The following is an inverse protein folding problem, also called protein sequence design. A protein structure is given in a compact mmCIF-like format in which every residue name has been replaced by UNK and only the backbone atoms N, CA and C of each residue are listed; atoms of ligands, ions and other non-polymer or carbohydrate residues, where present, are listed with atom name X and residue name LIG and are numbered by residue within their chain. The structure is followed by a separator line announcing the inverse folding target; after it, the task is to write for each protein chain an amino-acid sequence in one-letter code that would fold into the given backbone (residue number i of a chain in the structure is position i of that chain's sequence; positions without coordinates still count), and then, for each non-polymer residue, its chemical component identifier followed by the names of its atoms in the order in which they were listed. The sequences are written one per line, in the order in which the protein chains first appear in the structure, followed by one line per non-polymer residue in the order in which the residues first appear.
data_IF_286269362059
#
_entry.id   IF_286269362059
#
_cell.length_a   1.000
_cell.length_b   1.000
_cell.length_c   1.000
_cell.angle_alpha   90.00
_cell.angle_beta   90.00
_cell.angle_gamma   90.00
#
_symmetry.space_group_name_H-M   'P 1'
#
loop_
_entity.id
_entity.type
_entity.pdbx_description
1 polymer ?
#
# COMPACT_ATOMS: atom_id res chain seq x y z
N UNK A 1 11.34 3.60 97.63
CA UNK A 1 10.24 3.63 96.34
C UNK A 1 9.12 2.86 96.22
N UNK A 2 7.55 3.41 96.10
CA UNK A 2 6.37 2.50 96.15
C UNK A 2 6.39 1.67 94.97
N UNK A 3 5.77 0.35 95.04
CA UNK A 3 5.58 0.04 93.77
C UNK A 3 4.76 0.83 92.83
N UNK A 4 3.17 1.42 93.82
CA UNK A 4 2.61 2.05 92.70
C UNK A 4 3.39 3.73 91.76
N UNK A 5 4.36 4.05 92.36
CA UNK A 5 4.97 5.13 91.86
C UNK A 5 6.13 4.24 90.96
N UNK A 6 6.19 3.51 90.74
CA UNK A 6 7.06 2.49 89.44
C UNK A 6 6.13 2.24 88.49
N UNK A 7 4.96 1.89 88.97
CA UNK A 7 3.72 1.64 88.13
C UNK A 7 3.41 3.25 86.89
N UNK A 8 2.89 4.04 87.82
CA UNK A 8 2.79 4.92 86.91
C UNK A 8 3.80 5.81 85.71
N UNK A 9 5.02 5.25 86.41
CA UNK A 9 6.01 5.60 85.38
C UNK A 9 6.39 4.65 84.31
N UNK A 10 5.97 3.58 84.59
CA UNK A 10 5.68 2.84 83.46
C UNK A 10 4.38 2.84 82.60
N UNK A 11 3.47 3.42 83.08
CA UNK A 11 1.97 3.35 82.12
C UNK A 11 2.49 4.75 81.22
N UNK A 12 3.06 6.04 81.93
CA UNK A 12 3.51 7.40 81.28
C UNK A 12 4.05 7.03 80.29
N UNK A 13 5.57 6.06 80.40
CA UNK A 13 6.35 5.65 79.13
C UNK A 13 5.91 4.97 77.93
N UNK A 14 4.76 4.26 78.53
CA UNK A 14 4.23 3.41 77.45
C UNK A 14 3.10 3.93 76.63
N UNK A 15 2.86 5.24 77.26
CA UNK A 15 1.96 6.06 76.60
C UNK A 15 3.17 7.32 75.53
N UNK A 16 3.88 7.76 76.09
CA UNK A 16 4.71 8.23 75.45
C UNK A 16 4.81 8.03 74.00
N UNK A 17 5.33 6.42 74.21
CA UNK A 17 6.28 5.98 72.87
C UNK A 17 5.09 5.63 72.01
N UNK A 18 3.92 5.14 72.33
CA UNK A 18 2.66 5.40 71.38
C UNK A 18 2.20 6.68 70.96
N UNK A 19 2.60 8.14 71.37
CA UNK A 19 2.35 8.74 71.05
C UNK A 19 3.71 9.15 69.83
N UNK A 20 5.09 8.69 70.39
CA UNK A 20 5.73 8.77 69.35
C UNK A 20 6.09 8.34 68.18
N UNK A 21 5.64 6.62 68.35
CA UNK A 21 4.98 6.21 66.91
C UNK A 21 4.25 6.70 65.99
N UNK A 22 3.29 7.21 66.80
CA UNK A 22 2.10 7.63 65.82
C UNK A 22 2.76 8.77 65.04
N UNK A 23 3.23 9.81 66.12
CA UNK A 23 3.56 10.94 64.91
C UNK A 23 4.77 10.55 63.95
N UNK A 24 5.79 9.42 64.37
CA UNK A 24 6.44 9.06 63.34
C UNK A 24 5.75 8.63 62.25
N UNK A 25 4.61 7.97 62.32
CA UNK A 25 3.78 7.35 61.35
C UNK A 25 3.41 8.51 60.58
N UNK A 26 2.56 9.35 60.77
CA UNK A 26 2.12 10.80 60.62
C UNK A 26 3.22 11.46 59.55
N UNK A 27 4.19 11.83 60.43
CA UNK A 27 5.18 12.66 60.00
C UNK A 27 6.10 11.86 58.94
N UNK A 28 6.33 11.33 58.80
CA UNK A 28 7.82 10.30 58.25
C UNK A 28 7.07 9.56 56.96
N UNK A 29 6.23 7.94 57.72
CA UNK A 29 5.74 7.28 56.64
C UNK A 29 4.85 7.47 55.64
N UNK A 30 3.90 8.39 55.80
CA UNK A 30 2.78 8.75 55.30
C UNK A 30 2.91 9.94 53.85
N UNK A 31 3.41 10.76 54.36
CA UNK A 31 4.38 11.11 53.30
C UNK A 31 5.22 10.42 52.29
N UNK A 32 5.89 9.81 53.09
CA UNK A 32 7.07 8.76 52.04
C UNK A 32 5.96 7.89 51.00
N UNK A 33 5.08 7.12 51.78
CA UNK A 33 4.15 6.30 51.06
C UNK A 33 3.45 7.15 49.78
N UNK A 34 2.78 8.59 49.85
CA UNK A 34 2.57 9.42 49.21
C UNK A 34 3.51 9.37 47.80
N UNK A 35 4.65 9.92 48.01
CA UNK A 35 5.77 10.52 47.34
C UNK A 35 5.80 9.41 46.71
N UNK A 36 6.08 7.98 47.43
CA UNK A 36 6.25 7.04 46.41
C UNK A 36 5.36 6.35 45.57
N UNK A 37 3.71 6.54 45.83
CA UNK A 37 2.52 6.18 45.26
C UNK A 37 2.50 6.98 44.02
N UNK A 38 2.74 8.34 43.97
CA UNK A 38 2.98 9.58 42.90
C UNK A 38 3.91 9.11 42.48
N UNK A 39 4.70 8.59 42.08
CA UNK A 39 5.52 8.25 40.86
C UNK A 39 5.76 6.36 40.12
N UNK A 40 4.33 5.47 40.38
CA UNK A 40 4.07 4.51 39.63
C UNK A 40 2.71 4.89 39.06
N UNK A 41 2.80 5.45 38.23
CA UNK A 41 1.70 5.84 36.99
C UNK A 41 1.37 4.57 36.33
N UNK A 42 0.41 3.61 37.07
CA UNK A 42 -0.40 2.75 35.97
C UNK A 42 -0.60 3.16 34.70
N UNK A 43 -0.86 4.11 34.37
CA UNK A 43 -2.05 4.13 33.53
C UNK A 43 -0.23 4.60 32.15
N UNK A 44 0.56 4.81 32.42
CA UNK A 44 1.84 4.64 31.61
C UNK A 44 2.24 3.06 31.17
N UNK A 45 1.56 2.17 31.97
CA UNK A 45 1.44 0.85 31.57
C UNK A 45 0.79 0.47 30.46
N UNK A 46 -0.98 1.17 30.52
CA UNK A 46 -1.84 0.50 29.72
C UNK A 46 -1.24 1.12 27.96
N UNK A 47 -2.25 0.38 27.21
CA UNK A 47 -2.16 0.33 25.55
C UNK A 47 -2.94 2.06 25.59
N UNK A 48 -1.88 2.98 25.51
CA UNK A 48 -2.41 4.61 25.10
C UNK A 48 -3.14 4.98 23.82
N UNK A 49 -2.43 3.68 22.81
CA UNK A 49 -2.67 4.12 21.21
C UNK A 49 -3.72 2.95 20.93
N UNK A 50 -4.60 3.49 20.20
CA UNK A 50 -5.32 2.49 19.47
C UNK A 50 -5.14 2.73 18.06
N UNK A 51 -4.73 1.81 17.18
CA UNK A 51 -4.63 1.59 15.92
C UNK A 51 -6.27 1.07 15.34
N UNK A 52 -6.57 2.58 14.87
CA UNK A 52 -8.38 2.15 14.29
C UNK A 52 -8.13 1.57 12.58
N UNK A 53 -6.97 1.82 11.94
CA UNK A 53 -7.13 1.30 10.75
C UNK A 53 -5.27 1.26 9.79
N UNK A 54 -4.45 0.51 9.11
CA UNK A 54 -3.79 0.51 8.27
C UNK A 54 -4.26 0.25 6.74
N UNK A 55 -4.03 0.95 5.72
CA UNK A 55 -4.43 1.11 4.74
C UNK A 55 -2.94 0.91 3.53
N UNK A 56 -3.24 0.53 3.33
CA UNK A 56 -1.98 0.09 2.50
C UNK A 56 -2.68 0.48 0.38
N UNK A 57 -2.40 1.24 0.48
CA UNK A 57 -2.73 1.52 -1.23
C UNK A 57 -1.90 0.99 -2.27
N UNK A 58 -2.26 -0.04 -3.78
CA UNK A 58 -1.92 -0.31 -4.41
C UNK A 58 -0.35 0.41 -4.48
N UNK A 59 -0.59 1.49 -5.06
CA UNK A 59 0.35 2.26 -5.43
C UNK A 59 1.63 2.75 -4.17
N UNK A 60 1.22 1.92 -3.32
CA UNK A 60 2.03 1.92 -2.51
C UNK A 60 1.88 2.94 -0.75
N UNK A 61 3.37 3.48 -0.33
CA UNK A 61 3.00 3.98 1.24
C UNK A 61 1.63 3.41 1.93
N UNK A 62 1.29 4.14 3.24
CA UNK A 62 0.77 3.75 4.21
C UNK A 62 -0.17 5.06 4.48
N UNK A 63 -1.85 4.70 4.84
CA UNK A 63 -2.48 5.79 5.59
C UNK A 63 -3.03 4.97 6.70
N UNK A 64 -2.44 5.36 7.79
CA UNK A 64 -2.42 5.14 8.99
C UNK A 64 -3.66 5.58 10.07
N UNK A 65 -4.66 5.58 10.26
CA UNK A 65 -5.65 6.02 11.69
C UNK A 65 -5.14 5.60 13.06
N UNK A 66 -4.70 6.83 14.03
CA UNK A 66 -4.20 6.06 15.74
C UNK A 66 -4.76 7.26 16.32
N UNK A 67 -5.64 6.14 17.18
CA UNK A 67 -6.68 7.15 18.24
C UNK A 67 -5.36 6.99 19.80
N UNK A 68 -5.63 8.06 19.99
CA UNK A 68 -5.41 8.43 21.76
C UNK A 68 -6.24 8.20 22.67
N UNK A 69 -6.33 6.64 23.45
CA UNK A 69 -7.41 6.27 24.30
C UNK A 69 -7.30 6.51 25.89
N UNK A 70 -5.74 6.97 26.27
CA UNK A 70 -5.92 6.89 27.86
C UNK A 70 -4.37 8.16 27.94
N UNK A 71 -4.14 8.24 28.87
CA UNK A 71 -2.98 8.56 29.60
C UNK A 71 -2.69 10.34 29.40
N UNK A 72 -2.39 10.76 30.49
CA UNK A 72 -1.87 12.18 30.44
C UNK A 72 -0.08 12.75 30.16
N UNK A 73 0.16 11.98 30.06
CA UNK A 73 2.00 12.50 29.65
C UNK A 73 2.10 12.39 27.94
N UNK A 74 2.75 13.86 27.31
CA UNK A 74 2.58 14.53 26.21
C UNK A 74 3.55 13.20 25.92
N UNK A 75 3.10 12.59 24.21
CA UNK A 75 3.80 11.75 23.83
C UNK A 75 4.60 12.79 22.62
N UNK A 76 6.02 12.34 22.32
CA UNK A 76 6.81 12.89 21.93
C UNK A 76 7.06 12.84 20.82
N UNK A 77 7.43 11.62 20.51
CA UNK A 77 7.33 11.18 18.78
C UNK A 77 6.75 9.58 19.18
N UNK A 78 6.48 9.30 17.62
CA UNK A 78 5.37 7.85 17.55
C UNK A 78 6.61 7.03 15.99
N UNK A 79 7.14 5.95 16.67
CA UNK A 79 7.59 5.08 15.74
C UNK A 79 6.73 4.10 15.27
N UNK A 80 6.48 4.50 13.83
CA UNK A 80 5.57 3.59 12.87
C UNK A 80 6.63 2.53 12.43
N UNK A 81 6.34 0.73 12.14
CA UNK A 81 6.99 0.11 12.49
C UNK A 81 6.30 -1.00 11.25
N UNK A 82 6.56 -1.25 10.08
CA UNK A 82 6.29 -1.57 8.82
C UNK A 82 6.89 -3.19 8.85
N UNK A 83 6.55 -4.20 8.71
CA UNK A 83 7.52 -5.64 8.56
C UNK A 83 7.18 -5.98 7.24
N UNK A 84 8.15 -6.00 6.36
CA UNK A 84 7.75 -6.73 5.11
C UNK A 84 7.81 -8.20 4.83
N UNK A 85 7.36 -8.61 3.96
CA UNK A 85 7.38 -9.86 4.41
C UNK A 85 8.85 -11.11 3.68
N UNK A 86 10.10 -10.59 3.43
CA UNK A 86 11.34 -10.73 3.78
C UNK A 86 12.01 -10.63 5.33
N UNK A 87 10.85 -10.33 6.12
CA UNK A 87 11.70 -10.17 7.83
C UNK A 87 12.21 -8.65 7.54
N UNK A 88 12.81 -7.73 6.76
CA UNK A 88 12.90 -6.52 7.29
C UNK A 88 11.83 -5.49 7.84
N UNK A 89 12.68 -4.51 8.63
CA UNK A 89 11.65 -3.69 9.28
C UNK A 89 11.47 -2.20 8.97
N UNK A 90 11.11 -1.68 8.37
CA UNK A 90 10.85 0.09 7.90
C UNK A 90 10.64 0.39 9.21
N UNK A 91 10.80 1.61 9.62
CA UNK A 91 10.74 1.96 10.60
C UNK A 91 10.94 4.13 10.18
N UNK A 92 9.13 4.42 10.28
CA UNK A 92 9.21 5.49 9.96
C UNK A 92 8.63 6.76 11.44
N UNK A 93 9.37 7.61 12.26
CA UNK A 93 9.37 8.47 13.03
C UNK A 93 8.74 9.46 12.61
N UNK A 94 7.29 10.15 13.77
CA UNK A 94 6.98 11.14 13.42
C UNK A 94 7.07 12.16 14.64
N UNK A 95 7.37 13.25 14.80
CA UNK A 95 7.68 13.94 16.17
C UNK A 95 6.51 15.14 16.00
N UNK A 96 5.75 15.24 15.04
CA UNK A 96 4.70 16.24 14.98
C UNK A 96 3.10 15.57 14.87
N UNK A 97 2.15 16.69 14.66
CA UNK A 97 1.00 15.95 14.29
C UNK A 97 0.70 14.70 15.63
N UNK A 98 1.11 14.89 16.78
CA UNK A 98 0.91 13.78 17.44
C UNK A 98 -0.72 13.75 18.15
N UNK A 99 -1.48 12.85 18.16
CA UNK A 99 -2.51 12.74 18.75
C UNK A 99 -2.63 13.23 20.36
N UNK A 100 -3.70 14.40 20.47
CA UNK A 100 -4.01 14.36 21.84
C UNK A 100 -5.06 13.47 22.42
N UNK A 101 -5.13 13.73 23.89
CA UNK A 101 -6.46 12.69 24.45
C UNK A 101 -7.64 12.32 23.48
N UNK A 102 -7.91 11.20 23.71
CA UNK A 102 -9.42 10.98 22.89
C UNK A 102 -9.09 11.43 21.49
N UNK A 103 -8.01 12.19 20.67
CA UNK A 103 -8.01 12.31 19.57
C UNK A 103 -7.35 11.13 18.37
N UNK A 104 -8.07 11.10 17.27
CA UNK A 104 -7.99 10.58 16.13
C UNK A 104 -6.94 11.30 15.47
N UNK A 105 -5.82 10.76 15.10
CA UNK A 105 -5.05 11.54 14.04
C UNK A 105 -4.37 10.36 12.81
N UNK A 106 -4.57 10.92 11.30
CA UNK A 106 -4.12 10.57 10.13
C UNK A 106 -2.72 10.67 9.80
N UNK A 107 -2.06 9.87 9.56
CA UNK A 107 -0.90 9.97 9.52
C UNK A 107 -0.79 8.65 7.97
N UNK A 108 -0.51 9.91 6.74
CA UNK A 108 0.04 9.24 5.40
C UNK A 108 1.63 9.38 5.12
N UNK A 109 2.00 7.93 4.49
CA UNK A 109 3.15 8.06 4.12
C UNK A 109 2.94 7.82 2.71
N UNK A 110 3.87 8.11 1.96
CA UNK A 110 4.06 8.37 0.49
C UNK A 110 4.84 6.83 -0.19
N UNK A 111 4.97 6.32 -0.87
CA UNK A 111 5.65 5.00 -1.70
C UNK A 111 6.77 5.23 -1.60
N UNK A 112 7.72 6.40 -1.57
CA UNK A 112 9.08 6.39 -1.56
C UNK A 112 9.73 5.79 -0.59
N UNK A 113 8.72 5.92 1.00
CA UNK A 113 9.04 5.45 2.10
C UNK A 113 8.32 4.09 2.21
N UNK A 114 7.84 3.46 1.45
CA UNK A 114 7.00 2.16 1.69
C UNK A 114 7.08 1.78 0.23
N UNK A 115 7.99 0.80 -0.23
CA UNK A 115 7.63 0.81 -1.35
C UNK A 115 7.87 -0.76 -1.52
N UNK A 116 7.72 -1.47 -0.24
CA UNK A 116 8.10 -3.24 -0.27
C UNK A 116 6.42 -4.18 0.16
N UNK A 117 6.68 -5.19 0.19
CA UNK A 117 5.08 -5.89 0.74
C UNK A 117 5.34 -6.11 2.10
N UNK A 118 4.56 -5.40 2.66
CA UNK A 118 3.43 -5.32 4.11
C UNK A 118 3.18 -6.19 4.48
N UNK A 119 4.06 -7.38 5.83
CA UNK A 119 3.40 -8.42 6.60
C UNK A 119 2.85 -7.80 7.61
N UNK A 120 3.54 -7.03 8.19
CA UNK A 120 2.82 -6.48 9.80
C UNK A 120 3.19 -5.27 10.06
N UNK A 121 2.40 -4.21 10.68
CA UNK A 121 2.45 -3.30 11.45
C UNK A 121 2.77 -2.74 12.91
N UNK A 122 3.28 -2.16 13.15
CA UNK A 122 3.24 -2.00 14.47
C UNK A 122 3.00 -0.50 14.87
N UNK A 123 2.87 0.44 16.06
CA UNK A 123 3.38 1.62 16.53
C UNK A 123 3.89 1.53 17.85
N UNK A 124 5.20 2.47 18.14
CA UNK A 124 5.56 2.88 19.52
C UNK A 124 5.32 4.21 19.85
N UNK A 125 4.66 4.52 21.06
CA UNK A 125 5.56 5.74 21.64
C UNK A 125 6.45 6.10 22.28
N UNK A 126 6.89 7.36 22.40
CA UNK A 126 8.03 7.50 23.72
C UNK A 126 7.49 9.29 23.77
N UNK A 127 7.75 8.94 25.21
CA UNK A 127 8.11 10.31 26.33
C UNK A 127 8.90 10.77 26.74
N UNK A 128 9.85 11.55 25.68
CA UNK A 128 10.72 12.21 26.03
C UNK A 128 11.94 10.60 25.47
N UNK A 129 12.94 10.38 26.26
CA UNK A 129 13.51 9.37 25.99
C UNK A 129 12.48 7.92 26.54
N UNK A 130 11.87 7.68 27.03
CA UNK A 130 11.04 7.11 27.41
C UNK A 130 10.49 6.08 26.67
N UNK A 131 10.80 4.96 26.25
CA UNK A 131 9.62 3.95 25.22
C UNK A 131 8.63 3.36 25.63
N UNK A 132 7.87 3.71 25.17
CA UNK A 132 6.49 3.47 25.70
C UNK A 132 6.08 1.88 25.54
N UNK A 133 4.88 1.11 25.48
CA UNK A 133 4.48 0.03 24.58
C UNK A 133 4.79 -0.38 23.26
N UNK A 134 4.77 -1.31 22.58
CA UNK A 134 4.09 -1.60 21.53
C UNK A 134 3.09 -2.02 21.09
N UNK A 135 1.98 -1.28 20.87
CA UNK A 135 0.97 -1.47 19.82
C UNK A 135 1.41 -2.57 18.49
N UNK A 136 1.09 -3.73 18.82
CA UNK A 136 0.92 -4.23 17.39
C UNK A 136 -0.46 -4.39 16.47
N UNK A 137 -0.42 -4.38 15.43
CA UNK A 137 -1.71 -5.05 14.58
C UNK A 137 -1.43 -5.84 13.87
N UNK A 138 -2.49 -6.84 14.50
CA UNK A 138 -2.02 -8.49 13.56
C UNK A 138 -3.46 -8.86 12.88
N UNK A 139 -3.60 -9.01 11.59
CA UNK A 139 -4.90 -9.49 10.93
C UNK A 139 -6.18 -8.72 10.96
N UNK A 140 -7.39 -8.48 10.16
CA UNK A 140 -8.43 -8.14 10.13
C UNK A 140 -8.30 -6.41 9.84
N UNK A 141 -7.37 -5.66 11.03
CA UNK A 141 -7.41 -4.25 10.39
C UNK A 141 -6.51 -3.75 9.63
N UNK A 142 -5.39 -4.49 9.47
CA UNK A 142 -4.72 -4.11 8.29
C UNK A 142 -5.96 -4.67 6.96
N UNK A 143 -5.53 -3.73 5.99
CA UNK A 143 -6.42 -3.62 4.99
C UNK A 143 -5.35 -3.23 4.00
N UNK A 144 -4.47 -4.19 3.57
CA UNK A 144 -4.26 -3.67 1.36
C UNK A 144 -6.01 -3.20 1.31
N UNK A 145 -5.11 -2.22 0.40
CA UNK A 145 -6.56 -1.58 -0.38
C UNK A 145 -7.48 -2.57 -1.07
N UNK A 146 -8.67 -2.97 -0.08
CA UNK A 146 -9.11 -4.74 -0.39
C UNK A 146 -10.23 -4.54 -1.27
N UNK A 147 -9.57 -4.80 -2.67
CA UNK A 147 -10.11 -5.39 -3.84
C UNK A 147 -12.01 -5.06 -3.80
N UNK A 148 -12.33 -3.64 -3.32
CA UNK A 148 -13.44 -3.10 -3.19
C UNK A 148 -13.41 -1.39 -3.49
N UNK A 149 -14.53 -1.11 -4.32
CA UNK A 149 -14.51 0.04 -4.92
C UNK A 149 -13.35 1.22 -4.69
N UNK A 150 -12.40 1.10 -5.64
CA UNK A 150 -11.62 2.25 -6.02
C UNK A 150 -12.21 2.95 -6.45
N UNK A 151 -11.85 4.73 -6.25
CA UNK A 151 -11.99 5.22 -7.34
C UNK A 151 -10.55 5.91 -7.59
N UNK A 152 -10.89 6.87 -8.84
CA UNK A 152 -9.97 7.90 -9.03
C UNK A 152 -9.00 8.48 -8.15
N UNK A 153 -10.11 9.24 -7.11
CA UNK A 153 -9.13 9.92 -6.67
C UNK A 153 -8.51 9.34 -4.88
N UNK A 154 -8.82 7.86 -4.95
CA UNK A 154 -8.47 6.92 -3.89
C UNK A 154 -6.55 6.28 -4.29
N UNK A 155 -6.47 6.68 -5.23
CA UNK A 155 -4.84 6.00 -5.73
C UNK A 155 -4.52 6.92 -6.73
N UNK A 156 -5.39 8.07 -7.20
CA UNK A 156 -4.69 9.31 -7.98
C UNK A 156 -4.20 8.79 -8.96
N UNK A 157 -5.06 8.80 -10.07
CA UNK A 157 -5.11 8.83 -11.39
C UNK A 157 -5.15 7.76 -11.78
N UNK A 158 -5.83 6.48 -10.66
CA UNK A 158 -5.79 5.52 -11.68
C UNK A 158 -7.72 6.07 -12.00
N UNK A 159 -7.86 5.41 -13.54
CA UNK A 159 -8.97 5.68 -14.43
C UNK A 159 -9.97 4.22 -14.01
N UNK A 160 -8.95 3.44 -14.94
CA UNK A 160 -9.87 1.82 -14.88
C UNK A 160 -8.98 0.96 -14.23
N UNK A 161 -9.55 -0.60 -13.42
CA UNK A 161 -8.78 -1.54 -13.03
C UNK A 161 -10.01 -2.74 -13.69
N UNK A 162 -9.76 -4.13 -14.47
CA UNK A 162 -10.04 -5.09 -14.47
C UNK A 162 -9.46 -6.38 -14.16
N UNK A 163 -10.18 -7.22 -12.77
CA UNK A 163 -9.33 -7.80 -12.15
C UNK A 163 -9.47 -9.01 -13.31
N UNK A 164 -10.94 -9.25 -14.03
CA UNK A 164 -10.93 -10.68 -14.62
C UNK A 164 -10.84 -11.98 -14.05
N UNK A 165 -11.32 -11.74 -12.79
CA UNK A 165 -11.43 -12.82 -12.57
C UNK A 165 -12.73 -13.65 -12.93
N UNK A 166 -13.25 -13.60 -12.91
CA UNK A 166 -15.07 -14.10 -13.60
C UNK A 166 -15.81 -12.90 -14.12
N UNK A 167 -15.21 -11.91 -14.53
CA UNK A 167 -16.11 -10.62 -15.38
C UNK A 167 -15.43 -9.44 -15.94
N UNK A 168 -15.41 -8.70 -16.57
CA UNK A 168 -14.89 -7.47 -17.91
C UNK A 168 -15.25 -6.53 -16.64
N UNK A 169 -15.62 -6.29 -15.40
CA UNK A 169 -16.20 -4.87 -14.92
C UNK A 169 -15.09 -4.24 -14.50
N UNK A 170 -14.94 -2.95 -15.01
CA UNK A 170 -14.22 -1.87 -13.82
C UNK A 170 -14.88 -2.10 -12.69
N UNK A 171 -13.26 -2.00 -11.81
CA UNK A 171 -13.57 -1.58 -10.43
C UNK A 171 -13.46 -0.47 -9.87
N UNK A 172 -12.37 0.67 -10.76
CA UNK A 172 -12.34 1.73 -10.25
C UNK A 172 -13.21 2.70 -10.96
N UNK A 173 -14.14 2.68 -12.35
CA UNK A 173 -14.28 3.10 -12.95
C UNK A 173 -15.81 2.61 -13.73
N UNK A 174 -16.45 3.36 -15.11
CA UNK A 174 -17.52 2.70 -15.54
C UNK A 174 -17.22 2.64 -16.70
N UNK A 175 -15.71 2.13 -16.99
CA UNK A 175 -15.43 1.44 -18.46
C UNK A 175 -15.61 -0.27 -18.56
N UNK A 176 -16.55 -0.33 -18.11
CA UNK A 176 -16.78 -2.02 -17.94
C UNK A 176 -16.73 -2.55 -19.66
N UNK A 177 -15.51 -3.66 -19.75
CA UNK A 177 -15.83 -4.62 -20.97
C UNK A 177 -16.97 -5.55 -21.25
N UNK A 178 -17.07 -5.65 -22.64
CA UNK A 178 -17.88 -6.73 -23.60
C UNK A 178 -16.82 -7.72 -23.88
N UNK A 179 -17.23 -9.05 -23.36
CA UNK A 179 -16.08 -10.04 -24.10
C UNK A 179 -17.07 -10.67 -25.41
N UNK A 180 -15.77 -10.67 -26.57
CA UNK A 180 -15.98 -11.38 -27.79
C UNK A 180 -15.31 -12.83 -27.47
N UNK A 181 -16.11 -13.79 -28.10
CA UNK A 181 -15.44 -15.19 -28.09
C UNK A 181 -16.29 -16.21 -26.56
N UNK A 182 -15.81 -17.28 -26.62
CA UNK A 182 -15.94 -17.18 -25.36
C UNK A 182 -14.90 -18.21 -24.54
N UNK A 183 -14.08 -16.75 -23.49
CA UNK A 183 -12.49 -17.30 -22.61
C UNK A 183 -13.35 -17.92 -21.67
N UNK A 184 -12.33 -18.80 -21.22
CA UNK A 184 -11.95 -19.41 -20.08
C UNK A 184 -11.80 -18.73 -18.94
N UNK A 185 -12.08 -18.57 -17.43
CA UNK A 185 -10.91 -17.94 -16.25
C UNK A 185 -10.47 -19.18 -16.07
N UNK A 186 -9.34 -19.40 -15.81
CA UNK A 186 -8.64 -19.80 -15.35
C UNK A 186 -7.19 -19.56 -13.61
N UNK A 187 -6.74 -20.17 -13.08
CA UNK A 187 -6.02 -19.62 -12.11
C UNK A 187 -4.84 -18.63 -12.48
N UNK A 188 -5.35 -17.23 -11.79
CA UNK A 188 -4.55 -15.82 -12.28
C UNK A 188 -3.33 -15.99 -10.89
N UNK A 189 -2.89 -14.85 -11.55
CA UNK A 189 -1.73 -14.29 -10.33
C UNK A 189 -2.65 -13.68 -8.89
N UNK A 190 -3.68 -13.18 -8.96
CA UNK A 190 -4.58 -13.33 -8.12
C UNK A 190 -5.95 -13.43 -8.51
N UNK A 191 -6.28 -14.33 -7.69
CA UNK A 191 -7.94 -15.44 -8.06
C UNK A 191 -7.74 -15.81 -9.53
N UNK A 192 -8.51 -14.95 -10.15
CA UNK A 192 -8.81 -16.01 -11.32
C UNK A 192 -8.16 -14.95 -12.92
N UNK A 193 -7.74 -15.61 -13.85
CA UNK A 193 -7.86 -14.62 -14.75
C UNK A 193 -8.27 -14.98 -15.96
N UNK A 194 -8.06 -14.34 -17.14
CA UNK A 194 -9.33 -14.75 -18.17
C UNK A 194 -8.08 -14.88 -19.19
N UNK A 195 -8.74 -16.56 -19.98
CA UNK A 195 -7.62 -17.20 -20.67
C UNK A 195 -8.29 -16.70 -22.43
N UNK A 196 -7.41 -16.36 -23.22
CA UNK A 196 -7.91 -15.81 -24.22
C UNK A 196 -6.98 -16.87 -25.43
N UNK A 197 -7.64 -17.90 -26.42
CA UNK A 197 -7.15 -18.87 -27.45
C UNK A 197 -6.59 -18.21 -28.61
N UNK A 198 -6.39 -17.19 -28.90
CA UNK A 198 -5.36 -16.35 -29.89
C UNK A 198 -6.51 -16.12 -31.17
N UNK A 199 -7.72 -16.81 -31.10
CA UNK A 199 -8.37 -16.69 -32.53
C UNK A 199 -9.53 -15.14 -32.20
N UNK A 200 -10.45 -15.76 -31.49
CA UNK A 200 -11.85 -14.83 -31.36
C UNK A 200 -11.97 -14.21 -29.65
N UNK A 201 -11.33 -14.40 -28.91
CA UNK A 201 -11.91 -14.44 -27.41
C UNK A 201 -10.77 -12.88 -27.40
N UNK A 202 -11.94 -11.99 -26.66
CA UNK A 202 -10.84 -10.73 -26.46
C UNK A 202 -11.79 -9.76 -25.47
N UNK A 203 -11.75 -8.71 -25.69
CA UNK A 203 -12.57 -7.86 -24.19
C UNK A 203 -12.07 -6.24 -25.43
N UNK A 204 -13.66 -5.91 -25.52
CA UNK A 204 -13.74 -4.55 -26.15
C UNK A 204 -14.46 -3.26 -25.02
N UNK A 205 -13.88 -2.54 -24.95
CA UNK A 205 -14.14 -1.22 -23.87
C UNK A 205 -14.31 -0.27 -24.38
N UNK A 206 -15.97 0.24 -24.72
CA UNK A 206 -16.41 1.12 -25.15
C UNK A 206 -15.43 2.52 -25.12
N UNK A 207 -14.71 3.26 -25.95
CA UNK A 207 -14.13 4.55 -25.60
C UNK A 207 -14.57 5.71 -25.20
N UNK A 208 -14.59 5.85 -24.30
CA UNK A 208 -14.76 6.89 -23.23
C UNK A 208 -13.85 8.08 -23.08
N UNK A 209 -14.51 9.34 -22.45
CA UNK A 209 -13.15 10.03 -22.37
C UNK A 209 -12.22 10.40 -21.52
N UNK A 210 -12.33 9.43 -20.76
CA UNK A 210 -11.17 9.06 -19.40
C UNK A 210 -10.43 8.22 -20.14
N UNK A 211 -10.61 7.61 -21.22
CA UNK A 211 -9.51 6.85 -21.47
C UNK A 211 -8.73 7.06 -22.78
N UNK A 212 -9.36 8.41 -23.03
CA UNK A 212 -8.35 9.54 -24.43
C UNK A 212 -7.31 9.82 -23.61
N UNK A 213 -6.22 9.18 -23.49
CA UNK A 213 -5.15 9.77 -22.30
C UNK A 213 -4.14 10.16 -23.14
N UNK A 214 -4.14 11.33 -23.72
CA UNK A 214 -3.77 12.12 -24.54
C UNK A 214 -1.95 12.70 -23.65
N UNK A 215 -2.03 12.84 -22.97
CA UNK A 215 -0.77 14.01 -22.21
C UNK A 215 0.72 13.33 -21.82
N UNK A 216 -0.07 12.07 -20.80
CA UNK A 216 0.62 10.78 -20.33
C UNK A 216 -0.35 9.73 -19.66
N UNK A 217 0.72 8.53 -19.20
CA UNK A 217 -0.22 7.62 -19.38
C UNK A 217 0.26 6.29 -18.61
N UNK A 218 -0.25 5.61 -17.50
CA UNK A 218 0.43 4.22 -17.57
C UNK A 218 0.03 2.97 -17.48
N UNK A 219 0.30 1.78 -18.48
CA UNK A 219 -0.64 0.92 -18.38
C UNK A 219 0.29 -0.63 -17.50
N UNK A 220 -0.57 -1.00 -16.85
CA UNK A 220 -0.46 -2.27 -16.24
C UNK A 220 -0.88 -3.45 -16.25
N UNK A 221 -0.44 -4.56 -16.03
CA UNK A 221 -1.09 -5.70 -16.70
C UNK A 221 -0.04 -7.17 -16.47
N UNK A 222 -0.72 -8.02 -15.87
CA UNK A 222 0.07 -9.05 -16.10
C UNK A 222 -0.31 -10.37 -17.07
N UNK A 223 0.56 -11.16 -17.70
CA UNK A 223 0.13 -12.04 -18.83
C UNK A 223 0.86 -12.95 -18.56
N UNK A 224 0.19 -14.29 -18.95
CA UNK A 224 1.22 -15.72 -18.96
C UNK A 224 1.33 -15.61 -20.64
N UNK A 225 1.92 -15.18 -21.51
CA UNK A 225 1.83 -15.51 -23.18
C UNK A 225 2.35 -16.98 -23.41
N UNK A 226 1.41 -17.77 -24.21
CA UNK A 226 1.71 -18.89 -24.49
C UNK A 226 2.76 -19.20 -25.53
N UNK A 227 3.42 -17.53 -26.45
CA UNK A 227 3.74 -17.33 -27.65
C UNK A 227 2.93 -16.72 -28.55
N UNK A 228 3.35 -16.00 -29.89
CA UNK A 228 3.11 -15.67 -30.89
C UNK A 228 3.95 -15.81 -32.13
N UNK A 229 3.79 -15.91 -33.39
CA UNK A 229 4.18 -15.67 -34.76
C UNK A 229 4.42 -14.15 -35.03
N UNK A 230 3.43 -13.32 -34.24
CA UNK A 230 3.50 -11.70 -34.86
C UNK A 230 2.83 -10.85 -33.67
N UNK A 231 3.34 -9.69 -33.84
CA UNK A 231 2.70 -8.94 -32.56
C UNK A 231 1.00 -9.33 -32.66
N UNK A 232 0.39 -9.59 -31.01
CA UNK A 232 -0.78 -9.63 -30.91
C UNK A 232 -1.22 -8.66 -29.64
N UNK A 233 -2.21 -8.28 -29.71
CA UNK A 233 -2.52 -7.30 -29.16
C UNK A 233 -2.56 -7.20 -26.97
N UNK A 234 -2.24 -7.09 -26.52
CA UNK A 234 -2.13 -7.31 -24.49
C UNK A 234 -3.31 -6.10 -24.22
N UNK A 235 -3.30 -5.04 -24.38
CA UNK A 235 -4.20 -3.92 -24.05
C UNK A 235 -4.11 -2.19 -24.47
N UNK A 236 -4.95 -2.30 -25.39
CA UNK A 236 -4.70 -0.59 -25.88
C UNK A 236 -5.81 0.20 -26.84
N UNK A 237 -5.69 1.26 -27.33
CA UNK A 237 -6.50 1.85 -27.92
C UNK A 237 -6.17 1.20 -29.80
N UNK A 238 -4.86 0.62 -30.08
CA UNK A 238 -3.97 0.79 -31.51
C UNK A 238 -2.91 0.96 -31.44
N UNK A 239 -1.84 0.30 -31.96
CA UNK A 239 -0.79 0.61 -31.99
C UNK A 239 -0.35 2.33 -32.29
N UNK A 240 -1.41 2.77 -33.40
CA UNK A 240 -1.30 4.10 -33.54
C UNK A 240 -1.80 4.96 -32.47
N UNK A 241 -2.04 4.82 -31.38
CA UNK A 241 -2.84 5.70 -29.96
C UNK A 241 -1.78 4.82 -28.73
N UNK A 242 -1.95 4.29 -28.45
CA UNK A 242 -1.19 3.43 -27.10
C UNK A 242 -1.83 1.94 -27.27
N UNK A 243 -0.74 0.97 -27.22
CA UNK A 243 -0.93 -0.30 -26.82
C UNK A 243 0.16 -0.73 -26.99
N UNK A 244 0.18 -1.77 -26.11
CA UNK A 244 0.73 -2.99 -25.35
C UNK A 244 0.85 -4.09 -26.28
N UNK A 245 1.97 -4.59 -26.89
CA UNK A 245 1.77 -6.68 -27.84
C UNK A 245 2.77 -6.96 -27.49
N UNK A 246 2.56 -8.61 -27.36
CA UNK A 246 3.28 -9.89 -27.12
C UNK A 246 3.72 -9.77 -28.66
N UNK A 247 4.88 -10.17 -28.84
CA UNK A 247 5.80 -10.14 -30.43
C UNK A 247 6.20 -11.62 -30.29
N UNK A 248 6.39 -12.03 -31.44
CA UNK A 248 6.99 -13.27 -31.67
C UNK A 248 8.52 -13.67 -31.20
N UNK A 249 9.35 -12.73 -31.07
CA UNK A 249 10.72 -13.15 -29.89
C UNK A 249 10.70 -12.84 -28.77
N UNK A 250 8.99 -13.02 -28.07
CA UNK A 250 9.22 -12.71 -26.60
C UNK A 250 9.21 -11.76 -26.01
N UNK A 251 9.20 -10.69 -27.26
CA UNK A 251 8.66 -9.14 -26.80
C UNK A 251 7.72 -8.65 -26.03
N UNK A 252 7.87 -7.82 -25.04
CA UNK A 252 6.50 -7.18 -25.16
C UNK A 252 6.81 -5.81 -25.57
N UNK A 253 5.89 -5.25 -26.64
CA UNK A 253 6.37 -4.04 -27.01
C UNK A 253 5.09 -3.02 -26.33
N UNK A 254 5.30 -1.81 -25.94
CA UNK A 254 4.62 -0.82 -25.70
C UNK A 254 4.51 -0.16 -26.39
N UNK A 255 3.89 1.09 -27.48
CA UNK A 255 3.40 2.03 -28.61
C UNK A 255 2.99 3.19 -27.58
N UNK A 256 3.48 4.41 -27.76
CA UNK A 256 2.56 5.85 -27.65
C UNK A 256 2.63 6.49 -28.87
N UNK A 257 2.03 6.41 -29.95
CA UNK A 257 2.03 7.13 -31.43
C UNK A 257 3.26 5.81 -32.35
N UNK A 258 2.00 4.99 -33.31
CA UNK A 258 2.98 3.90 -33.86
C UNK A 258 4.32 4.71 -34.25
N UNK A 259 5.27 3.42 -34.76
CA UNK A 259 6.59 3.70 -35.73
C UNK A 259 7.81 3.31 -34.08
N UNK A 260 8.02 4.60 -34.16
CA UNK A 260 9.65 4.32 -33.35
C UNK A 260 9.11 4.67 -32.21
N UNK A 261 8.32 5.27 -31.66
CA UNK A 261 8.17 5.29 -30.29
C UNK A 261 7.15 4.48 -29.71
N UNK A 262 7.94 3.21 -29.62
CA UNK A 262 7.74 2.42 -28.68
C UNK A 262 8.97 1.81 -28.17
N UNK A 263 8.78 1.13 -26.51
CA UNK A 263 9.41 0.48 -25.84
C UNK A 263 9.22 -0.86 -26.05
N UNK A 264 10.37 -1.86 -25.42
CA UNK A 264 10.28 -3.25 -25.46
C UNK A 264 11.25 -3.50 -24.69
N UNK A 265 10.77 -5.07 -23.86
CA UNK A 265 12.06 -6.02 -23.27
C UNK A 265 11.33 -7.24 -23.89
N UNK A 266 12.09 -8.36 -23.64
CA UNK A 266 11.68 -9.88 -23.55
C UNK A 266 11.32 -10.16 -22.30
N UNK A 267 10.38 -11.17 -22.19
CA UNK A 267 9.93 -11.80 -21.48
C UNK A 267 9.74 -13.34 -22.25
N UNK A 268 10.07 -14.28 -21.29
CA UNK A 268 9.94 -15.69 -21.77
C UNK A 268 8.42 -15.76 -21.87
N UNK A 269 8.12 -16.79 -22.43
CA UNK A 269 6.67 -17.14 -22.76
C UNK A 269 6.44 -18.67 -21.51
N UNK A 270 5.07 -18.73 -21.06
CA UNK A 270 5.09 -19.91 -20.14
C UNK A 270 5.29 -19.53 -19.06
N UNK A 271 5.54 -17.97 -18.72
CA UNK A 271 6.15 -17.47 -17.38
C UNK A 271 4.65 -16.55 -16.99
N UNK A 272 4.30 -15.83 -15.61
CA UNK A 272 3.80 -14.71 -15.34
C UNK A 272 4.77 -13.92 -15.37
N UNK A 273 4.84 -12.77 -15.81
CA UNK A 273 5.27 -11.48 -16.04
C UNK A 273 4.57 -10.28 -15.88
N UNK A 274 4.51 -9.41 -14.48
CA UNK A 274 4.18 -8.19 -14.29
C UNK A 274 4.67 -7.07 -15.11
N UNK A 275 4.08 -6.73 -16.28
CA UNK A 275 4.60 -5.26 -17.28
C UNK A 275 4.11 -4.18 -16.37
N UNK A 276 5.00 -2.97 -16.35
CA UNK A 276 4.21 -1.50 -15.98
C UNK A 276 4.70 -0.67 -17.29
N UNK A 277 4.32 -0.03 -18.27
CA UNK A 277 4.59 0.79 -19.51
C UNK A 277 4.30 2.39 -18.75
N UNK A 278 4.97 3.53 -18.46
CA UNK A 278 4.93 4.35 -18.14
C UNK A 278 5.36 5.60 -19.44
N UNK A 279 4.11 6.35 -19.90
CA UNK A 279 4.95 7.88 -20.36
C UNK A 279 4.53 9.47 -19.58
N UNK A 280 5.47 9.63 -19.58
CA UNK A 280 5.31 11.00 -19.17
C UNK A 280 4.68 12.49 -20.02
N UNK A 281 4.56 12.34 -20.99
CA UNK A 281 3.87 13.24 -21.78
C UNK A 281 4.93 14.23 -22.39
N UNK A 282 6.29 13.67 -22.52
CA UNK A 282 7.20 14.88 -22.59
C UNK A 282 8.15 13.93 -23.77
N UNK A 283 9.12 14.75 -24.40
CA UNK A 283 9.90 14.66 -25.26
C UNK A 283 11.71 14.05 -24.69
N UNK A 284 11.35 14.01 -23.32
CA UNK A 284 12.90 13.88 -22.60
C UNK A 284 13.30 12.83 -23.04
N UNK A 285 15.03 12.92 -22.27
CA UNK A 285 15.51 11.67 -22.38
C UNK A 285 14.64 10.73 -21.33
N UNK A 286 14.02 10.06 -21.02
CA UNK A 286 13.25 8.60 -20.29
C UNK A 286 12.18 9.00 -20.14
N UNK A 287 11.01 9.67 -21.23
CA UNK A 287 9.67 10.33 -21.01
C UNK A 287 9.05 8.74 -20.88
N UNK A 288 9.58 7.84 -21.71
CA UNK A 288 8.96 6.14 -21.88
C UNK A 288 10.06 5.47 -20.80
N UNK A 289 8.90 4.50 -20.30
CA UNK A 289 9.70 3.83 -18.95
C UNK A 289 9.09 2.20 -18.76
N UNK A 290 9.60 1.32 -19.19
CA UNK A 290 9.32 -0.32 -19.09
C UNK A 290 10.28 -1.10 -17.98
N UNK A 291 8.87 -1.37 -16.60
CA UNK A 291 9.06 -1.91 -15.66
C UNK A 291 8.74 -4.14 -16.03
N UNK A 292 9.40 -4.46 -15.63
CA UNK A 292 9.41 -5.88 -15.83
C UNK A 292 9.50 -6.88 -14.09
N UNK A 293 8.20 -6.86 -13.80
CA UNK A 293 8.23 -7.97 -12.07
C UNK A 293 8.93 -6.86 -11.48
N UNK A 294 8.43 -5.54 -11.59
CA UNK A 294 8.83 -4.32 -10.06
C UNK A 294 10.24 -3.89 -10.60
N UNK A 295 11.03 -4.60 -11.47
CA UNK A 295 12.10 -4.06 -12.30
C UNK A 295 11.95 -3.08 -13.24
N UNK A 296 12.80 -1.69 -13.27
CA UNK A 296 12.83 -1.02 -14.30
C UNK A 296 13.90 -1.34 -15.18
N UNK A 297 13.75 -2.49 -15.90
CA UNK A 297 14.01 -2.86 -17.31
C UNK A 297 14.61 -1.96 -18.78
N UNK A 298 14.05 -1.03 -18.72
CA UNK A 298 14.17 0.18 -19.91
C UNK A 298 13.72 1.62 -19.93
N UNK A 299 14.64 2.64 -20.23
CA UNK A 299 13.81 4.00 -20.08
C UNK A 299 14.21 4.17 -21.50
N UNK A 300 13.72 5.11 -22.63
CA UNK A 300 13.65 5.20 -23.34
C UNK A 300 13.17 6.76 -24.34
N UNK A 301 13.86 7.64 -24.75
CA UNK A 301 13.33 8.85 -25.21
C UNK A 301 11.70 8.63 -25.80
N UNK A 302 10.64 9.68 -25.83
CA UNK A 302 9.79 9.99 -26.41
C UNK A 302 10.46 10.74 -27.24
N UNK A 303 9.42 10.60 -28.95
CA UNK A 303 9.32 12.01 -30.06
C UNK A 303 8.34 12.77 -30.21
N UNK A 304 7.27 12.33 -29.15
CA UNK A 304 6.06 12.97 -29.20
C UNK A 304 5.80 13.33 -27.18
N UNK A 305 4.79 14.69 -27.61
CA UNK A 305 4.65 14.94 -25.98
C UNK A 305 2.79 14.54 -26.11
N UNK A 306 1.91 14.25 -26.84
CA UNK A 306 0.45 14.15 -27.09
C UNK A 306 0.23 12.74 -28.03
N UNK A 307 -0.69 12.13 -27.85
CA UNK A 307 -1.28 10.96 -28.17
C UNK A 307 -2.55 11.65 -29.40
N UNK A 308 -3.36 11.26 -30.43
CA UNK A 308 -4.79 11.87 -30.70
C UNK A 308 -4.79 10.48 -31.51
N UNK A 309 -6.38 10.95 -32.16
CA UNK A 309 -6.77 9.17 -32.90
C UNK A 309 -7.12 8.50 -31.86
N UNK A 310 -8.31 7.93 -31.68
CA UNK A 310 -8.56 6.96 -30.57
C UNK A 310 -10.03 6.40 -31.64
N UNK A 311 -9.71 4.63 -30.86
CA UNK A 311 -9.93 3.47 -31.15
C UNK A 311 -10.74 3.35 -30.03
N UNK A 312 -11.65 2.18 -29.56
CA UNK A 312 -12.21 1.83 -28.61
C UNK A 312 -10.94 0.69 -28.14
N UNK A 313 -11.11 0.65 -26.43
CA UNK A 313 -9.93 0.25 -26.01
C UNK A 313 -10.32 -1.51 -26.14
N UNK A 314 -8.89 -2.59 -26.27
CA UNK A 314 -9.27 -3.43 -26.47
C UNK A 314 -8.20 -4.23 -25.54
N UNK A 315 -8.65 -5.10 -24.75
CA UNK A 315 -7.93 -5.86 -24.21
C UNK A 315 -7.72 -7.12 -24.69
N UNK A 316 -6.37 -8.22 -25.23
CA UNK A 316 -6.76 -9.36 -25.79
C UNK A 316 -6.34 -9.44 -27.33
N UNK A 317 -6.84 -8.34 -28.13
CA UNK A 317 -6.65 -7.97 -29.31
C UNK A 317 -5.98 -6.88 -29.79
N UNK A 318 -5.83 -6.83 -31.09
CA UNK A 318 -4.98 -5.81 -31.84
C UNK A 318 -5.40 -5.08 -32.99
N UNK A 319 -5.67 -3.70 -33.28
CA UNK A 319 -6.67 -3.42 -34.78
C UNK A 319 -5.33 -3.98 -35.96
N UNK A 320 -4.59 -4.09 -35.98
CA UNK A 320 -3.62 -4.35 -36.95
C UNK A 320 -3.03 -5.82 -37.07
N UNK A 321 -3.68 -6.56 -36.16
CA UNK A 321 -2.22 -7.87 -36.14
C UNK A 321 -3.21 -8.87 -35.49
N UNK A 322 -2.44 -9.61 -34.77
CA UNK A 322 -3.32 -10.77 -34.54
C UNK A 322 -3.92 -10.87 -33.16
N UNK A 323 -4.82 -11.75 -32.36
CA UNK A 323 -5.00 -11.46 -30.71
C UNK A 323 -4.49 -12.31 -30.21
N UNK A 324 -4.51 -12.09 -28.78
CA UNK A 324 -3.77 -12.86 -27.62
C UNK A 324 -3.86 -14.47 -27.63
N UNK A 325 -2.45 -14.96 -27.33
CA UNK A 325 -2.96 -16.29 -26.97
C UNK A 325 -2.57 -16.46 -25.77
N UNK A 326 -2.99 -16.75 -24.53
CA UNK A 326 -2.29 -16.69 -23.35
C UNK A 326 -3.19 -16.46 -22.22
N UNK A 327 -3.24 -16.01 -20.81
CA UNK A 327 -3.91 -15.45 -19.90
C UNK A 327 -3.24 -14.20 -19.44
N UNK A 328 -4.45 -13.09 -19.16
CA UNK A 328 -4.24 -11.60 -18.99
C UNK A 328 -5.22 -11.30 -17.70
N UNK A 329 -4.42 -11.17 -16.58
CA UNK A 329 -4.74 -10.50 -15.47
C UNK A 329 -4.36 -9.04 -15.24
N UNK A 330 -5.36 -8.44 -14.20
CA UNK A 330 -4.72 -7.12 -13.41
C UNK A 330 -4.51 -6.52 -14.27
N UNK A 331 -5.20 -5.78 -14.98
CA UNK A 331 -5.22 -4.86 -16.08
C UNK A 331 -5.71 -3.48 -15.45
N UNK A 332 -4.79 -2.64 -15.53
CA UNK A 332 -4.79 -1.21 -14.66
C UNK A 332 -4.41 -0.26 -15.78
N UNK A 333 -4.97 0.82 -15.95
CA UNK A 333 -5.05 2.61 -16.61
C UNK A 333 -4.92 3.48 -15.94
N UNK A 334 -3.67 4.28 -15.68
CA UNK A 334 -3.21 5.49 -14.94
C UNK A 334 -3.77 6.57 -16.07
N UNK A 335 -4.27 7.79 -15.58
CA UNK A 335 -3.79 8.91 -16.82
C UNK A 335 -2.88 10.02 -16.79
N UNK A 336 -1.57 9.28 -15.98
CA UNK A 336 -0.96 9.95 -15.72
C UNK A 336 0.54 8.63 -15.29
N UNK A 337 1.61 9.65 -15.86
CA UNK A 337 3.51 8.86 -15.47
C UNK A 337 3.06 8.85 -14.06
N UNK A 338 3.47 7.18 -13.32
CA UNK A 338 3.81 7.10 -12.33
C UNK A 338 5.31 7.11 -11.49
N UNK A 339 5.76 7.56 -10.30
CA UNK A 339 7.01 6.80 -10.55
C UNK A 339 7.55 5.43 -10.12
N UNK A 340 9.24 5.27 -9.74
CA UNK A 340 9.69 4.27 -9.84
C UNK A 340 9.05 3.54 -8.82
N UNK A 341 8.96 4.09 -7.04
CA UNK A 341 8.14 3.24 -6.17
C UNK A 341 6.71 2.95 -6.23
N UNK A 342 5.98 3.75 -7.26
CA UNK A 342 4.60 3.04 -7.11
C UNK A 342 4.64 1.79 -8.23
N UNK A 343 5.81 2.29 -9.22
CA UNK A 343 5.59 1.01 -10.12
C UNK A 343 6.26 -0.91 -9.13
N UNK A 344 6.75 -0.16 -8.69
CA UNK A 344 7.42 -1.78 -7.58
C UNK A 344 6.30 -1.74 -6.81
N UNK A 345 5.51 -1.29 -6.05
CA UNK A 345 4.79 -1.17 -5.01
C UNK A 345 3.50 -1.85 -6.15
N UNK A 346 2.76 -1.65 -7.36
CA UNK A 346 1.63 -2.28 -7.89
C UNK A 346 2.67 -3.29 -7.88
N UNK A 347 3.69 -4.15 -8.66
CA UNK A 347 3.55 -5.56 -8.82
C UNK A 347 3.97 -6.14 -7.30
N UNK A 348 4.38 -5.39 -5.77
CA UNK A 348 4.63 -5.90 -5.00
C UNK A 348 3.01 -6.65 -4.00
N UNK A 349 2.56 -5.48 -4.38
CA UNK A 349 1.07 -5.49 -3.84
C UNK A 349 -0.09 -6.42 -4.56
N UNK A 350 0.33 -6.82 -5.92
CA UNK A 350 -0.30 -7.55 -6.55
C UNK A 350 0.40 -9.14 -6.56
N UNK A 351 1.71 -9.33 -6.61
CA UNK A 351 2.45 -10.71 -6.62
C UNK A 351 1.88 -11.74 -5.35
N UNK A 352 2.07 -12.86 -5.66
CA UNK A 352 1.65 -14.04 -4.94
C UNK A 352 2.94 -14.18 -3.86
N UNK A 353 2.77 -14.17 -2.60
CA UNK A 353 3.68 -14.58 -1.44
C UNK A 353 4.06 -15.90 -1.55
#
# INVERSE_FOLDING_TARGET
MNRAQASIITVVLIILMVIVAVLVVSSVVLPLIKESSDKINIDSFSNMLNIESVLLPITGGANIKVKRVSGEDQISKLDFIFLDDSGNSHVLSVNENIPNHLETKEFIFDSEKINASIDSFSIISYFGTIRGPEVREFGNRIKRDSLGVRTKESVGGLVSWWSLDENVLDKVGNNHGMIFGNPQYLEGVFGKAIYLDGIEDYIEVKLEENLKLSSSLTLSFWIYANGSSVDAGIVGTGIGNYQCTHHNAGNVYCYINSGANNIARFVDSNDWHHIVFSWDGTTNNNGMKLYVDGKLELQKTSTISSISGWEDLSIGKSSTSTNFEGLIDEVMIFDRNISHAEAVSIYNNQKIN
#
